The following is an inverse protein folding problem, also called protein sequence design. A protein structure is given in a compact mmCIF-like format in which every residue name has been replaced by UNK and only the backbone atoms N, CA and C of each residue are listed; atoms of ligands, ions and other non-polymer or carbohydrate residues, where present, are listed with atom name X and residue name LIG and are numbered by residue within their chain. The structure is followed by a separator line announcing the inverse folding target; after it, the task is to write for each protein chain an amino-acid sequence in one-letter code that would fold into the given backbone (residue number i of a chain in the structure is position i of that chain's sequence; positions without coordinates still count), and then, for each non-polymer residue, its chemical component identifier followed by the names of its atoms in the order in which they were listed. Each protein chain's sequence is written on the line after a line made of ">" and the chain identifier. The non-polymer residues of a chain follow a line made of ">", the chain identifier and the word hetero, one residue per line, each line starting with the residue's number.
data_IF_706105055401
#
_entry.id   IF_706105055401
#
_cell.length_a   1.000
_cell.length_b   1.000
_cell.length_c   1.000
_cell.angle_alpha   90.00
_cell.angle_beta   90.00
_cell.angle_gamma   90.00
#
_symmetry.space_group_name_H-M   'P 1'
#
loop_
_entity.id
_entity.type
_entity.pdbx_description
1 polymer ?
#
# COMPACT_ATOMS: atom_id res chain seq x y z
N UNK A 1 -16.75 -1.26 -12.98
CA UNK A 1 -16.68 0.05 -12.07
C UNK A 1 -15.50 0.24 -11.53
N UNK A 2 -14.45 1.33 -11.82
CA UNK A 2 -13.36 1.56 -11.84
C UNK A 2 -13.17 2.98 -10.64
N UNK A 3 -12.88 2.72 -9.34
CA UNK A 3 -12.65 3.83 -8.06
C UNK A 3 -11.06 3.78 -8.37
N UNK A 4 -10.55 5.64 -8.50
CA UNK A 4 -9.59 5.94 -8.04
C UNK A 4 -9.39 7.01 -7.40
N UNK A 5 -8.32 6.76 -6.20
CA UNK A 5 -8.08 7.40 -5.05
C UNK A 5 -7.02 8.56 -5.15
N UNK A 6 -7.13 9.99 -5.10
CA UNK A 6 -5.93 10.41 -5.05
C UNK A 6 -4.48 9.92 -6.38
N UNK A 7 -5.43 9.70 -7.41
CA UNK A 7 -4.41 9.22 -8.42
C UNK A 7 -4.98 9.96 -9.78
N UNK A 8 -4.28 10.59 -10.39
CA UNK A 8 -3.77 11.38 -11.67
C UNK A 8 -3.17 10.72 -13.12
N UNK A 9 -3.80 9.13 -13.31
CA UNK A 9 -3.36 8.17 -14.27
C UNK A 9 -3.57 9.42 -15.27
N UNK A 10 -4.35 9.87 -16.17
CA UNK A 10 -4.57 10.59 -17.26
C UNK A 10 -3.26 11.46 -17.50
N UNK A 11 -2.60 12.03 -16.75
CA UNK A 11 -1.38 13.16 -16.60
C UNK A 11 -0.14 12.75 -16.20
N UNK A 12 0.14 12.16 -15.59
CA UNK A 12 1.87 11.83 -14.83
C UNK A 12 1.70 10.74 -13.56
N UNK A 13 0.60 10.15 -13.30
CA UNK A 13 1.02 8.98 -12.52
C UNK A 13 1.40 7.54 -13.32
N UNK A 14 1.16 7.51 -14.63
CA UNK A 14 2.04 5.99 -15.66
C UNK A 14 2.72 6.80 -16.58
N UNK A 15 3.96 6.60 -16.81
CA UNK A 15 4.62 6.68 -17.96
C UNK A 15 3.81 7.07 -19.26
N UNK A 16 2.85 6.11 -19.43
CA UNK A 16 1.95 6.25 -21.18
C UNK A 16 0.72 7.08 -20.92
N UNK A 17 0.74 7.90 -20.60
CA UNK A 17 -0.43 8.79 -20.57
C UNK A 17 -1.37 9.05 -21.79
N UNK A 18 -1.13 8.62 -22.81
CA UNK A 18 -1.50 8.53 -24.18
C UNK A 18 -2.23 7.14 -23.98
N UNK A 19 -1.62 6.53 -23.86
CA UNK A 19 -2.30 5.04 -23.74
C UNK A 19 -3.61 5.05 -22.67
N UNK A 20 -2.91 5.83 -21.78
CA UNK A 20 -3.93 5.66 -20.61
C UNK A 20 -4.85 6.48 -21.08
N UNK A 21 -5.00 7.67 -21.46
CA UNK A 21 -6.18 8.33 -22.14
C UNK A 21 -7.37 7.27 -23.27
N UNK A 22 -6.61 6.94 -23.96
CA UNK A 22 -7.10 5.79 -25.26
C UNK A 22 -7.70 4.60 -24.66
N UNK A 23 -7.21 4.41 -23.23
CA UNK A 23 -7.96 3.22 -22.75
C UNK A 23 -8.89 3.84 -21.66
N UNK A 24 -9.39 4.68 -20.98
CA UNK A 24 -10.19 5.64 -20.58
C UNK A 24 -11.34 6.09 -21.51
N UNK A 25 -11.24 6.40 -23.01
CA UNK A 25 -12.09 6.54 -24.00
C UNK A 25 -12.50 5.51 -24.50
N UNK A 26 -12.14 4.89 -24.41
CA UNK A 26 -12.17 3.06 -25.13
C UNK A 26 -13.75 2.71 -24.89
N UNK A 27 -14.13 2.59 -26.51
CA UNK A 27 -15.85 2.17 -26.54
C UNK A 27 -15.63 0.90 -26.50
N UNK A 28 -17.09 0.00 -25.77
CA UNK A 28 -17.14 -1.65 -25.72
C UNK A 28 -17.73 -2.41 -27.19
N UNK A 29 -16.65 -2.88 -27.55
CA UNK A 29 -17.28 -3.56 -29.02
C UNK A 29 -18.90 -4.01 -29.29
N UNK A 30 -18.71 -4.79 -27.93
CA UNK A 30 -19.91 -5.26 -27.52
C UNK A 30 -21.66 -4.93 -26.75
N UNK A 31 -21.43 -3.30 -26.66
CA UNK A 31 -21.98 -2.86 -26.10
C UNK A 31 -22.20 -1.04 -26.62
N UNK A 32 -22.68 -0.72 -28.43
CA UNK A 32 -22.68 0.37 -28.54
C UNK A 32 -23.08 1.49 -27.65
N UNK A 33 -22.05 2.41 -27.71
CA UNK A 33 -22.49 3.55 -26.95
C UNK A 33 -21.69 3.90 -25.37
N UNK A 34 -21.45 2.71 -24.58
CA UNK A 34 -20.59 2.22 -24.03
C UNK A 34 -19.11 2.53 -23.80
N UNK A 35 -18.66 2.62 -22.79
CA UNK A 35 -17.32 2.84 -22.54
C UNK A 35 -16.77 1.51 -21.82
N UNK A 36 -15.29 0.76 -22.23
CA UNK A 36 -14.87 -0.41 -21.75
C UNK A 36 -15.18 -0.12 -20.32
N UNK A 37 -14.32 0.87 -19.64
CA UNK A 37 -15.33 0.94 -18.41
C UNK A 37 -16.22 1.47 -18.01
N UNK A 38 -17.32 1.33 -17.64
CA UNK A 38 -18.53 1.68 -17.91
C UNK A 38 -19.15 2.64 -16.75
N UNK A 39 -18.18 2.27 -15.73
CA UNK A 39 -18.47 4.03 -14.86
C UNK A 39 -17.27 4.31 -13.94
N UNK A 40 -16.59 5.13 -13.92
CA UNK A 40 -15.48 5.71 -13.17
C UNK A 40 -15.94 6.63 -12.19
N UNK A 41 -15.41 6.60 -10.58
CA UNK A 41 -15.60 7.51 -9.89
C UNK A 41 -13.69 7.47 -9.18
N UNK A 42 -13.69 9.33 -9.31
CA UNK A 42 -12.79 9.67 -8.77
C UNK A 42 -12.66 10.00 -7.61
N UNK A 43 -12.40 10.20 -6.37
CA UNK A 43 -12.47 10.81 -5.25
C UNK A 43 -10.87 11.62 -5.00
N UNK A 44 -10.94 12.71 -4.90
CA UNK A 44 -9.65 13.37 -4.65
C UNK A 44 -9.63 14.64 -3.55
N UNK A 45 -9.35 15.14 -2.94
CA UNK A 45 -9.05 16.49 -2.40
C UNK A 45 -9.06 17.47 -3.30
N UNK A 46 -8.21 17.61 -4.41
CA UNK A 46 -8.05 18.63 -5.84
C UNK A 46 -8.65 18.25 -6.42
N UNK A 47 -9.26 19.07 -7.42
CA UNK A 47 -9.17 18.77 -8.56
C UNK A 47 -7.98 18.73 -9.92
N UNK A 48 -8.50 17.56 -10.73
CA UNK A 48 -7.13 16.99 -11.25
C UNK A 48 -7.20 16.46 -12.90
N UNK A 49 -6.78 16.33 -13.57
CA UNK A 49 -7.23 16.50 -15.40
C UNK A 49 -7.80 15.07 -14.72
N UNK A 50 -7.61 13.87 -13.87
CA UNK A 50 -8.29 12.55 -14.61
C UNK A 50 -9.36 12.83 -13.63
N UNK A 51 -10.48 13.63 -12.45
CA UNK A 51 -11.81 14.25 -12.79
C UNK A 51 -12.62 14.69 -14.35
N UNK A 52 -11.87 15.00 -15.11
CA UNK A 52 -12.14 15.54 -16.45
C UNK A 52 -12.65 13.93 -16.95
N UNK A 53 -12.78 12.61 -16.59
CA UNK A 53 -12.91 11.50 -17.16
C UNK A 53 -14.17 10.85 -16.27
N UNK A 54 -14.12 11.48 -15.00
CA UNK A 54 -15.11 10.76 -14.30
C UNK A 54 -16.42 10.92 -14.53
N UNK A 55 -17.55 9.74 -14.32
CA UNK A 55 -18.97 10.25 -14.09
C UNK A 55 -19.38 9.76 -12.70
N UNK A 56 -18.10 9.96 -11.94
CA UNK A 56 -18.49 10.89 -10.29
C UNK A 56 -17.70 10.96 -9.90
N UNK A 57 -17.47 12.25 -9.13
CA UNK A 57 -16.78 12.91 -8.67
C UNK A 57 -16.96 12.91 -6.86
N UNK A 58 -16.04 12.18 -5.94
CA UNK A 58 -16.48 12.27 -4.37
C UNK A 58 -15.52 12.86 -3.83
N UNK A 59 -15.80 14.39 -3.62
CA UNK A 59 -14.75 15.43 -3.28
C UNK A 59 -14.50 15.02 -1.62
N UNK A 60 -12.71 14.73 -1.67
CA UNK A 60 -12.41 13.99 -0.66
C UNK A 60 -11.78 15.28 0.68
N UNK A 61 -11.28 14.85 1.91
CA UNK A 61 -10.90 15.76 2.52
C UNK A 61 -9.40 16.08 2.81
N UNK A 62 -8.95 16.97 3.19
CA UNK A 62 -7.56 17.34 3.13
C UNK A 62 -6.63 15.92 4.36
N UNK A 63 -5.41 16.16 4.48
CA UNK A 63 -5.03 15.55 5.45
C UNK A 63 -4.88 15.79 6.92
N UNK A 64 -5.07 16.98 6.89
CA UNK A 64 -5.77 17.65 8.41
C UNK A 64 -7.28 17.65 9.38
N UNK A 65 -7.43 16.99 8.02
CA UNK A 65 -9.30 16.93 8.12
C UNK A 65 -9.99 15.87 8.18
N UNK A 66 -9.08 14.84 8.47
CA UNK A 66 -9.62 13.46 8.88
C UNK A 66 -8.74 12.55 9.67
N UNK A 67 -8.98 11.62 10.24
CA UNK A 67 -8.22 10.41 10.97
C UNK A 67 -7.72 9.50 9.75
N UNK A 68 -6.32 8.97 10.33
CA UNK A 68 -5.64 8.34 9.38
C UNK A 68 -4.91 7.08 9.87
N UNK A 69 -4.84 6.14 9.85
CA UNK A 69 -3.80 4.86 10.41
C UNK A 69 -2.63 4.23 9.56
N UNK A 70 -1.67 4.19 10.07
CA UNK A 70 -0.55 3.90 9.30
C UNK A 70 -0.18 2.88 10.15
N UNK A 71 -0.30 1.65 9.84
CA UNK A 71 0.78 0.34 10.58
C UNK A 71 1.97 0.08 9.92
N UNK A 72 3.41 -0.02 10.39
CA UNK A 72 4.46 -0.85 10.20
C UNK A 72 4.37 -2.34 10.56
N UNK A 73 3.27 -2.91 10.65
CA UNK A 73 3.75 -4.52 10.97
C UNK A 73 4.17 -5.25 10.23
N UNK A 74 3.52 -4.99 8.50
CA UNK A 74 3.68 -5.85 7.74
C UNK A 74 4.92 -5.00 6.68
N UNK A 75 5.98 -4.30 7.47
CA UNK A 75 7.07 -3.67 6.66
C UNK A 75 8.50 -4.08 7.38
N UNK A 76 8.89 -5.29 7.24
CA UNK A 76 10.18 -5.88 7.84
C UNK A 76 11.55 -4.46 8.00
N UNK A 77 11.11 -3.70 7.11
CA UNK A 77 12.38 -2.66 6.91
C UNK A 77 12.30 -1.58 7.65
N UNK A 78 11.13 -0.94 8.33
CA UNK A 78 11.22 0.55 9.09
C UNK A 78 11.14 0.54 10.90
N UNK A 79 11.26 -1.09 11.03
CA UNK A 79 11.38 -1.43 12.40
C UNK A 79 12.17 -2.67 12.95
N UNK A 80 12.98 -2.91 12.47
CA UNK A 80 13.65 -3.94 12.79
C UNK A 80 13.59 -4.72 14.43
N UNK A 81 13.54 -4.28 15.22
CA UNK A 81 13.46 -4.50 16.62
C UNK A 81 12.19 -4.39 17.19
N UNK A 82 10.98 -3.52 16.63
CA UNK A 82 9.69 -3.65 17.18
C UNK A 82 8.67 -3.63 15.88
N UNK A 83 7.63 -3.74 15.98
CA UNK A 83 6.10 -3.40 15.14
C UNK A 83 5.54 -2.21 15.43
N UNK A 84 5.43 -1.18 14.77
CA UNK A 84 4.72 0.10 14.90
C UNK A 84 3.60 0.91 14.50
N UNK A 85 2.46 1.05 15.31
CA UNK A 85 1.74 1.79 14.44
C UNK A 85 1.92 3.14 14.77
N UNK A 86 1.00 3.85 13.43
CA UNK A 86 0.67 5.67 14.00
C UNK A 86 -0.88 5.81 13.69
N UNK A 87 -1.24 6.79 14.51
CA UNK A 87 -2.53 7.60 14.34
C UNK A 87 -2.35 9.19 13.48
N UNK A 88 -3.01 9.85 12.72
CA UNK A 88 -3.64 11.32 12.74
C UNK A 88 -4.42 11.20 13.05
N UNK A 89 -4.82 12.42 14.16
CA UNK A 89 -5.89 13.08 14.38
C UNK A 89 -6.30 14.28 13.36
N UNK A 90 -7.47 14.71 13.44
CA UNK A 90 -8.12 15.72 12.33
C UNK A 90 -7.76 16.87 13.16
N UNK A 91 -6.83 17.89 12.64
CA UNK A 91 -6.37 19.46 13.50
C UNK A 91 -7.92 20.25 13.16
N UNK A 92 -8.50 19.85 12.01
CA UNK A 92 -9.27 21.07 11.41
C UNK A 92 -10.75 20.33 11.27
N UNK A 93 -11.01 20.80 11.43
CA UNK A 93 -12.74 20.56 10.28
C UNK A 93 -12.65 21.01 9.03
N UNK A 94 -13.13 20.22 8.32
CA UNK A 94 -13.59 20.81 6.35
C UNK A 94 -15.15 22.04 6.85
N UNK A 95 -14.43 22.77 5.82
CA UNK A 95 -15.68 23.94 6.24
C UNK A 95 -16.36 24.01 4.60
N UNK A 96 -16.54 22.85 4.15
CA UNK A 96 -16.98 22.77 2.48
C UNK A 96 -17.80 21.19 2.40
N UNK A 97 -18.15 21.00 1.80
CA UNK A 97 -18.99 19.88 1.47
C UNK A 97 -18.27 18.94 0.69
N UNK A 98 -17.69 17.82 1.66
CA UNK A 98 -16.34 16.94 1.73
C UNK A 98 -16.71 15.51 2.46
N UNK A 99 -16.19 14.50 2.08
CA UNK A 99 -16.07 13.36 3.12
C UNK A 99 -14.87 12.47 2.98
N UNK A 100 -14.23 12.37 4.11
CA UNK A 100 -13.12 11.10 4.27
C UNK A 100 -13.68 9.97 3.16
N UNK A 101 -12.89 9.93 2.29
CA UNK A 101 -12.67 8.57 1.33
C UNK A 101 -13.12 7.35 2.20
N UNK A 102 -12.44 7.05 3.67
CA UNK A 102 -12.21 6.13 4.07
C UNK A 102 -13.64 5.56 4.51
N UNK A 103 -14.23 6.45 5.25
CA UNK A 103 -15.43 6.82 5.46
C UNK A 103 -16.89 6.50 4.51
N UNK A 104 -16.76 7.15 3.07
CA UNK A 104 -17.17 6.46 2.04
C UNK A 104 -17.11 5.00 2.17
N UNK A 105 -16.29 4.57 2.17
CA UNK A 105 -15.85 2.87 1.50
C UNK A 105 -16.79 2.25 2.77
N UNK A 106 -16.04 2.54 4.41
CA UNK A 106 -17.33 1.68 5.07
C UNK A 106 -17.93 1.80 5.23
N UNK A 107 -18.86 2.97 4.40
CA UNK A 107 -20.44 3.12 4.55
C UNK A 107 -20.77 1.92 3.53
N UNK A 108 -19.96 2.37 2.58
CA UNK A 108 -20.51 1.85 0.81
C UNK A 108 -20.47 0.30 1.35
N UNK A 109 -19.40 -0.20 1.91
CA UNK A 109 -19.13 -1.84 2.05
C UNK A 109 -20.75 -2.40 2.80
N UNK A 110 -20.72 -1.97 3.99
CA UNK A 110 -21.88 -1.68 5.01
C UNK A 110 -23.38 -1.83 4.37
N UNK A 111 -23.74 -0.68 2.99
CA UNK A 111 -24.63 -0.76 2.11
C UNK A 111 -24.87 -1.73 1.48
N UNK A 112 -23.51 -2.33 0.82
CA UNK A 112 -23.53 -3.62 -0.33
C UNK A 112 -23.15 -4.92 0.54
N UNK A 113 -23.45 -4.53 2.12
CA UNK A 113 -23.72 -5.55 3.13
C UNK A 113 -22.50 -6.80 2.62
N UNK A 114 -21.00 -6.43 2.77
CA UNK A 114 -19.93 -7.01 2.25
C UNK A 114 -19.59 -7.93 4.20
N UNK A 115 -19.58 -9.15 4.10
CA UNK A 115 -19.59 -9.64 5.41
C UNK A 115 -18.70 -9.67 6.45
N UNK A 116 -17.57 -8.71 6.13
CA UNK A 116 -16.61 -8.41 7.28
C UNK A 116 -17.47 -6.67 7.73
N UNK A 117 -17.97 -6.16 6.73
CA UNK A 117 -18.90 -5.14 6.98
C UNK A 117 -19.96 -5.33 8.02
N UNK A 118 -20.77 -6.27 7.85
CA UNK A 118 -22.46 -6.70 8.28
C UNK A 118 -22.34 -7.39 9.57
N UNK A 119 -22.93 -7.33 9.87
CA UNK A 119 -23.52 -8.14 11.39
C UNK A 119 -24.43 -9.45 10.83
N UNK A 120 -24.34 -10.56 11.97
CA UNK A 120 -25.47 -11.78 11.31
C UNK A 120 -26.72 -11.06 11.23
N UNK A 121 -27.01 -9.80 11.59
CA UNK A 121 -28.67 -9.21 11.53
C UNK A 121 -28.83 -8.29 10.62
N UNK A 122 -27.79 -8.09 9.47
CA UNK A 122 -27.71 -7.34 8.29
C UNK A 122 -27.64 -6.09 8.98
N UNK A 123 -27.15 -5.78 10.22
CA UNK A 123 -26.93 -4.00 10.32
C UNK A 123 -25.16 -4.10 10.23
N UNK A 124 -24.90 -2.85 10.07
CA UNK A 124 -23.66 -2.45 9.68
C UNK A 124 -22.79 -2.22 10.53
N UNK A 125 -21.43 -3.33 10.72
CA UNK A 125 -20.72 -3.85 11.86
C UNK A 125 -19.64 -2.50 12.18
N UNK A 126 -19.64 -1.42 11.70
CA UNK A 126 -18.56 -0.12 11.88
C UNK A 126 -19.58 1.19 11.53
N UNK A 127 -19.32 2.18 12.57
CA UNK A 127 -20.16 3.22 12.54
C UNK A 127 -19.45 4.51 11.56
N UNK A 128 -18.07 4.20 11.44
CA UNK A 128 -17.08 5.36 11.28
C UNK A 128 -15.66 4.71 10.75
N UNK A 129 -14.65 5.43 10.30
CA UNK A 129 -13.41 5.13 10.00
C UNK A 129 -12.67 5.08 11.15
N UNK A 130 -12.72 5.32 12.06
CA UNK A 130 -12.66 5.47 13.72
C UNK A 130 -12.94 4.27 14.33
N UNK A 131 -14.10 4.01 14.47
CA UNK A 131 -14.17 2.90 14.83
C UNK A 131 -14.19 1.36 14.33
N UNK A 132 -14.31 1.72 12.63
CA UNK A 132 -13.40 0.56 11.78
C UNK A 132 -11.89 0.32 11.89
N UNK A 133 -11.62 1.38 12.41
CA UNK A 133 -9.75 1.29 13.30
C UNK A 133 -9.53 0.52 14.40
N UNK A 134 -10.43 1.12 15.11
CA UNK A 134 -10.64 0.75 16.42
C UNK A 134 -11.09 -1.31 16.56
N UNK A 135 -11.99 -1.42 15.70
CA UNK A 135 -13.00 -2.77 15.52
C UNK A 135 -12.68 -3.97 14.94
N UNK A 136 -11.56 -3.21 13.79
CA UNK A 136 -11.55 -4.20 12.87
C UNK A 136 -10.52 -5.42 12.89
N UNK A 137 -10.99 -6.21 12.67
CA UNK A 137 -9.51 -7.51 12.76
C UNK A 137 -9.07 -8.19 11.29
N UNK A 138 -8.29 -8.47 10.96
CA UNK A 138 -7.29 -8.94 9.91
C UNK A 138 -7.66 -9.99 9.85
N UNK A 139 -7.98 -10.60 9.07
CA UNK A 139 -7.88 -11.98 8.29
C UNK A 139 -6.35 -12.84 9.16
N UNK A 140 -6.84 -14.42 9.45
CA UNK A 140 -5.69 -14.80 9.97
C UNK A 140 -4.72 -14.78 8.92
N UNK A 141 -3.23 -14.54 9.86
CA UNK A 141 -1.98 -14.46 8.60
C UNK A 141 -1.58 -13.45 8.30
N UNK A 142 -2.22 -11.71 7.91
CA UNK A 142 -2.25 -10.79 7.62
C UNK A 142 -1.93 -9.91 8.46
N UNK A 143 -2.16 -9.88 9.86
CA UNK A 143 -1.73 -8.90 10.83
C UNK A 143 -2.62 -8.40 11.42
N UNK A 144 -2.54 -7.68 12.42
CA UNK A 144 -3.58 -6.83 13.20
C UNK A 144 -3.58 -5.51 12.59
N UNK A 145 -4.43 -4.37 12.81
CA UNK A 145 -4.27 -3.07 13.06
C UNK A 145 -4.07 -3.26 14.30
N UNK A 146 -2.75 -2.52 14.94
CA UNK A 146 -2.08 -2.70 16.14
C UNK A 146 -2.72 -2.03 17.05
N UNK A 147 -1.96 -1.87 17.96
CA UNK A 147 -2.17 -0.86 19.39
C UNK A 147 -2.81 -1.44 20.52
N UNK A 148 -3.09 -1.47 21.47
CA UNK A 148 -3.46 -1.60 22.49
C UNK A 148 -4.71 -2.46 22.83
N UNK A 149 -4.79 -3.58 23.17
CA UNK A 149 -6.38 -4.04 23.06
C UNK A 149 -6.39 -4.72 25.03
N UNK A 150 -7.77 -5.23 24.62
CA UNK A 150 -8.28 -5.51 25.80
C UNK A 150 -9.20 -4.88 26.27
N UNK A 151 -10.57 -4.42 27.71
CA UNK A 151 -10.95 -4.32 27.79
C UNK A 151 -10.17 -2.54 28.39
N UNK A 152 -9.14 -3.30 29.35
CA UNK A 152 -8.02 -1.98 29.74
C UNK A 152 -6.96 -1.34 29.04
N UNK A 153 -6.82 -1.55 28.07
CA UNK A 153 -5.90 -1.43 26.82
C UNK A 153 -4.73 -2.36 27.20
N UNK A 154 -4.43 -3.43 28.08
CA UNK A 154 -3.13 -4.00 29.32
C UNK A 154 -2.27 -5.14 27.87
N UNK A 155 -3.17 -5.61 26.93
CA UNK A 155 -2.54 -6.33 25.81
C UNK A 155 -2.17 -5.54 24.49
N UNK A 156 -1.06 -6.73 23.67
CA UNK A 156 -0.72 -5.61 22.63
C UNK A 156 -0.57 -6.67 21.60
N UNK A 157 -1.46 -5.98 20.43
CA UNK A 157 -1.18 -6.89 19.15
C UNK A 157 -2.54 -7.52 19.18
N UNK A 158 -3.30 -8.65 20.19
CA UNK A 158 -4.18 -9.30 20.25
C UNK A 158 -5.12 -8.93 21.41
N UNK A 159 -6.25 -9.60 20.84
CA UNK A 159 -7.79 -9.20 22.02
C UNK A 159 -8.46 -8.61 21.51
N UNK A 160 -9.14 -8.38 22.65
CA UNK A 160 -10.53 -7.93 22.47
C UNK A 160 -10.01 -6.09 21.86
N UNK A 161 -10.74 -5.70 21.18
CA UNK A 161 -11.00 -4.04 21.22
C UNK A 161 -11.07 -3.27 22.30
N UNK A 162 -9.99 -2.16 22.23
CA UNK A 162 -9.92 -1.56 23.30
C UNK A 162 -10.77 0.05 23.17
N UNK A 163 -11.84 0.10 23.64
CA UNK A 163 -12.85 1.17 23.37
C UNK A 163 -12.17 2.46 23.76
N UNK A 164 -11.03 2.26 24.63
CA UNK A 164 -10.12 4.00 24.68
C UNK A 164 -9.03 3.70 23.53
N UNK A 165 -8.75 3.21 22.58
CA UNK A 165 -7.67 3.57 22.21
C UNK A 165 -7.14 4.76 21.17
N UNK A 166 -8.15 5.33 20.95
CA UNK A 166 -8.27 7.08 20.51
C UNK A 166 -7.20 7.36 21.78
N UNK A 167 -7.96 7.28 22.78
CA UNK A 167 -7.49 7.93 23.94
C UNK A 167 -5.77 7.87 24.03
N UNK A 168 -5.37 6.22 24.14
CA UNK A 168 -4.45 5.81 24.44
C UNK A 168 -3.70 6.65 23.18
N UNK A 169 -3.70 6.81 22.08
CA UNK A 169 -2.99 6.49 20.91
C UNK A 169 -2.35 8.47 21.16
N UNK A 170 -3.38 9.15 21.78
CA UNK A 170 -3.19 10.74 21.97
C UNK A 170 -2.09 10.88 23.24
N UNK A 171 -2.52 10.23 24.30
CA UNK A 171 -1.47 10.33 25.61
C UNK A 171 -0.04 9.80 25.13
N UNK A 172 0.00 8.80 24.39
CA UNK A 172 1.10 8.44 23.89
C UNK A 172 1.82 9.04 22.50
N UNK A 173 1.29 10.35 22.24
CA UNK A 173 1.95 11.33 21.27
C UNK A 173 1.41 10.45 20.14
N UNK A 174 0.57 9.79 19.50
CA UNK A 174 -0.32 9.02 18.19
C UNK A 174 0.47 7.93 18.10
N UNK A 175 1.08 7.39 18.74
CA UNK A 175 2.07 6.34 18.44
C UNK A 175 2.03 5.29 19.38
N UNK A 176 2.04 3.75 18.58
CA UNK A 176 1.73 2.81 19.65
C UNK A 176 3.70 1.69 18.93
N UNK A 177 4.12 1.28 19.99
CA UNK A 177 5.10 0.67 19.47
C UNK A 177 4.88 -0.71 20.62
N UNK A 178 5.21 -2.03 19.54
CA UNK A 178 5.55 -3.25 20.28
C UNK A 178 6.76 -3.50 19.87
N UNK A 179 7.74 -3.96 20.91
CA UNK A 179 9.14 -4.02 20.59
C UNK A 179 8.69 -5.71 20.76
N UNK A 180 9.90 -6.47 20.00
CA UNK A 180 9.90 -7.99 19.69
C UNK A 180 11.44 -8.24 20.84
N UNK A 181 10.79 -9.66 21.23
CA UNK A 181 11.58 -10.36 21.97
C UNK A 181 13.25 -10.70 21.36
N UNK A 182 14.55 -10.64 22.29
CA UNK A 182 15.41 -10.79 21.69
C UNK A 182 15.58 -11.67 20.68
N UNK A 183 14.94 -12.74 20.54
CA UNK A 183 15.46 -13.90 19.51
C UNK A 183 14.37 -13.69 18.42
N UNK A 184 13.47 -12.65 18.62
CA UNK A 184 12.54 -12.37 17.26
C UNK A 184 13.17 -10.65 16.58
N UNK A 185 14.11 -10.05 17.44
CA UNK A 185 14.68 -8.76 16.57
C UNK A 185 14.91 -9.20 15.15
N UNK A 186 15.96 -8.01 14.87
CA UNK A 186 16.69 -8.53 13.66
C UNK A 186 16.25 -8.93 12.31
N UNK A 187 15.47 -9.74 12.84
CA UNK A 187 14.27 -10.18 11.26
C UNK A 187 12.67 -10.68 11.64
N UNK A 188 11.97 -10.34 10.59
CA UNK A 188 10.80 -11.53 10.58
C UNK A 188 11.48 -12.34 9.68
N UNK A 189 12.32 -12.51 8.92
CA UNK A 189 12.87 -13.30 8.21
C UNK A 189 14.34 -13.98 8.32
N UNK A 190 15.50 -13.34 9.62
CA UNK A 190 16.52 -13.63 9.82
C UNK A 190 15.78 -14.55 11.03
N UNK A 191 16.73 -15.87 11.06
CA UNK A 191 17.13 -16.91 12.50
C UNK A 191 18.50 -15.90 12.89
N UNK A 192 18.08 -15.58 14.37
CA UNK A 192 19.08 -15.17 15.03
C UNK A 192 20.45 -16.19 15.58
N UNK A 193 19.67 -17.41 15.54
CA UNK A 193 20.24 -18.70 16.11
C UNK A 193 21.56 -19.12 14.84
N UNK A 194 21.32 -18.82 13.67
CA UNK A 194 21.91 -19.17 12.52
C UNK A 194 22.61 -17.45 12.16
N UNK A 195 22.78 -16.61 12.21
CA UNK A 195 23.89 -15.24 12.74
C UNK A 195 24.36 -15.77 14.10
N UNK A 196 24.20 -16.23 15.33
CA UNK A 196 24.98 -16.84 16.21
C UNK A 196 26.14 -17.74 15.78
N UNK A 197 25.66 -18.66 15.15
CA UNK A 197 26.32 -19.74 14.27
C UNK A 197 27.34 -19.05 13.13
N UNK A 198 26.80 -17.97 12.57
CA UNK A 198 28.03 -17.48 11.65
C UNK A 198 28.88 -16.72 12.32
N UNK A 199 28.05 -15.99 13.49
CA UNK A 199 29.48 -14.94 14.26
C UNK A 199 30.55 -16.41 14.95
N UNK A 200 30.21 -17.01 15.18
CA UNK A 200 30.68 -18.23 15.93
C UNK A 200 32.16 -19.03 15.19
N UNK A 201 31.26 -19.01 14.03
CA UNK A 201 32.00 -19.59 12.83
C UNK A 201 33.16 -19.02 12.02
N UNK A 202 32.80 -17.49 12.67
CA UNK A 202 33.74 -16.25 11.62
C UNK A 202 33.43 -15.92 10.47
N UNK A 203 31.94 -16.12 10.29
CA UNK A 203 31.78 -15.64 9.08
C UNK A 203 31.24 -14.26 8.59
N UNK A 204 30.32 -13.78 10.07
CA UNK A 204 30.08 -12.27 10.13
C UNK A 204 30.94 -11.78 11.60
N UNK A 205 31.17 -10.81 11.56
CA UNK A 205 32.51 -10.35 12.75
C UNK A 205 31.33 -9.85 14.18
N UNK A 206 29.83 -9.86 14.04
CA UNK A 206 28.95 -9.61 15.08
C UNK A 206 27.75 -10.03 13.88
N UNK A 207 26.49 -10.06 15.48
CA UNK A 207 25.33 -10.39 15.12
C UNK A 207 24.62 -8.77 14.95
N UNK A 208 24.35 -8.42 14.33
CA UNK A 208 23.50 -6.99 13.86
C UNK A 208 22.59 -7.17 13.50
N UNK A 209 21.23 -6.19 13.67
CA UNK A 209 19.96 -6.03 13.39
C UNK A 209 20.15 -5.96 11.65
N UNK A 210 19.43 -6.53 10.63
CA UNK A 210 19.86 -6.66 9.19
C UNK A 210 18.31 -5.11 9.31
N UNK A 211 19.24 -4.12 8.50
CA UNK A 211 18.42 -3.03 8.35
C UNK A 211 18.40 -3.20 6.86
N UNK A 212 19.01 -3.74 6.47
CA UNK A 212 18.82 -3.78 4.70
C UNK A 212 18.46 -5.15 4.09
N UNK A 213 17.25 -5.63 3.68
CA UNK A 213 16.75 -6.74 3.09
C UNK A 213 16.73 -6.97 1.50
N UNK A 214 17.49 -7.88 1.19
CA UNK A 214 16.94 -8.34 0.08
C UNK A 214 16.13 -8.86 -1.07
N UNK A 215 15.43 -9.70 -0.14
CA UNK A 215 13.98 -10.19 -0.05
C UNK A 215 14.44 -11.83 -1.15
N UNK A 216 15.74 -11.97 -0.77
CA UNK A 216 16.22 -12.92 -1.39
C UNK A 216 15.23 -14.97 -1.13
N UNK A 217 14.92 -14.48 -0.05
CA UNK A 217 14.00 -15.85 -0.15
C UNK A 217 13.05 -15.68 -0.83
N UNK A 218 11.70 -14.84 -0.90
CA UNK A 218 10.94 -14.81 -1.61
C UNK A 218 11.09 -14.63 -3.25
N UNK A 219 12.56 -14.41 -3.26
CA UNK A 219 12.74 -14.36 -5.18
C UNK A 219 13.26 -15.86 -5.20
N UNK A 220 14.09 -16.66 -4.33
CA UNK A 220 14.28 -17.78 -4.45
C UNK A 220 13.17 -18.71 -4.76
N UNK A 221 12.04 -18.60 -3.77
CA UNK A 221 10.62 -19.36 -4.11
C UNK A 221 9.96 -19.32 -5.18
N UNK A 222 9.90 -17.89 -5.88
CA UNK A 222 9.62 -17.63 -7.25
C UNK A 222 10.45 -18.36 -8.45
N UNK A 223 11.62 -18.03 -8.33
CA UNK A 223 12.36 -19.24 -9.07
C UNK A 223 12.20 -20.53 -9.08
N UNK A 224 12.23 -20.98 -8.04
CA UNK A 224 11.97 -22.70 -7.65
C UNK A 224 10.62 -23.15 -8.38
N UNK A 225 9.53 -21.87 -8.31
CA UNK A 225 8.48 -22.15 -8.97
C UNK A 225 8.46 -22.30 -10.80
N UNK A 226 9.18 -21.50 -10.83
CA UNK A 226 9.57 -21.46 -12.50
C UNK A 226 10.41 -22.48 -12.69
N UNK A 227 11.15 -23.11 -11.94
CA UNK A 227 11.84 -24.15 -12.22
C UNK A 227 10.88 -25.86 -12.13
N UNK A 228 9.42 -25.58 -11.55
CA UNK A 228 9.23 -26.33 -10.84
C UNK A 228 9.53 -26.89 -9.61
N UNK A 229 10.16 -26.85 -9.31
CA UNK A 229 10.82 -27.20 -7.84
C UNK A 229 10.52 -26.70 -6.25
N UNK A 230 9.25 -25.79 -6.60
CA UNK A 230 8.86 -25.25 -4.96
C UNK A 230 7.83 -26.11 -5.00
N UNK A 231 7.04 -26.57 -3.71
CA UNK A 231 5.71 -27.21 -3.59
C UNK A 231 5.04 -26.06 -3.32
N UNK A 232 4.19 -25.41 -3.89
CA UNK A 232 3.20 -24.43 -3.48
C UNK A 232 2.86 -23.88 -4.89
N UNK A 233 2.31 -22.58 -5.18
CA UNK A 233 1.70 -22.40 -6.41
C UNK A 233 2.82 -22.39 -7.43
N UNK A 234 2.35 -23.08 -8.35
CA UNK A 234 3.56 -22.74 -9.84
C UNK A 234 2.75 -21.73 -11.09
N UNK A 235 3.50 -21.21 -12.01
CA UNK A 235 2.83 -20.13 -12.87
C UNK A 235 2.44 -20.90 -13.63
N UNK A 236 1.14 -20.79 -14.31
CA UNK A 236 0.02 -20.87 -14.88
C UNK A 236 0.50 -21.11 -16.57
N UNK A 237 1.71 -20.15 -17.09
CA UNK A 237 1.86 -20.77 -18.16
C UNK A 237 3.60 -19.90 -18.46
N UNK A 238 3.82 -20.52 -19.53
CA UNK A 238 4.95 -20.61 -20.36
C UNK A 238 5.57 -19.19 -19.64
N UNK A 239 5.21 -18.13 -20.01
CA UNK A 239 5.82 -16.83 -20.17
C UNK A 239 6.05 -16.17 -18.56
N UNK A 240 5.34 -17.09 -18.10
CA UNK A 240 5.27 -16.29 -16.61
C UNK A 240 6.52 -17.20 -16.01
N UNK A 241 6.31 -18.65 -16.49
CA UNK A 241 7.84 -19.29 -16.28
C UNK A 241 9.16 -18.99 -16.29
N UNK A 242 9.37 -18.43 -17.39
CA UNK A 242 10.10 -17.87 -18.18
C UNK A 242 10.72 -16.57 -17.27
N UNK A 243 10.03 -16.12 -17.20
CA UNK A 243 9.94 -14.33 -16.37
C UNK A 243 10.43 -14.73 -14.96
N UNK A 244 10.07 -15.47 -14.31
CA UNK A 244 9.89 -16.55 -13.03
C UNK A 244 11.81 -16.57 -13.30
N UNK A 245 11.89 -17.46 -13.91
CA UNK A 245 12.93 -17.61 -14.17
C UNK A 245 14.49 -16.92 -14.46
N UNK A 246 14.40 -16.17 -15.01
CA UNK A 246 15.02 -14.87 -15.62
C UNK A 246 15.47 -13.20 -14.61
N UNK A 247 14.26 -13.17 -14.17
CA UNK A 247 14.44 -11.65 -12.96
C UNK A 247 13.84 -11.93 -11.79
N UNK A 248 13.43 -13.18 -11.19
CA UNK A 248 13.69 -13.06 -9.99
C UNK A 248 15.01 -13.97 -9.15
N UNK A 249 16.03 -13.55 -9.55
CA UNK A 249 17.45 -13.53 -8.90
C UNK A 249 17.33 -13.66 -7.33
N UNK A 250 17.81 -14.22 -6.36
CA UNK A 250 17.76 -14.30 -5.23
C UNK A 250 19.18 -13.53 -4.75
N UNK A 251 20.31 -13.17 -5.68
CA UNK A 251 20.94 -12.32 -6.11
C UNK A 251 20.82 -10.66 -6.13
N UNK A 252 21.20 -9.64 -5.65
CA UNK A 252 21.39 -8.37 -6.84
C UNK A 252 22.06 -8.53 -7.74
N UNK A 253 21.58 -8.53 -8.70
CA UNK A 253 21.99 -8.75 -10.73
C UNK A 253 21.24 -7.53 -11.41
N UNK A 254 22.43 -7.39 -12.26
CA UNK A 254 21.87 -6.33 -12.83
C UNK A 254 21.14 -6.86 -14.38
N UNK A 255 20.22 -6.32 -14.63
CA UNK A 255 19.69 -6.48 -16.13
C UNK A 255 18.90 -5.39 -16.72
N UNK A 256 19.59 -5.42 -18.03
CA UNK A 256 19.45 -4.24 -19.01
C UNK A 256 17.92 -3.96 -19.12
N UNK A 257 17.26 -2.75 -18.70
CA UNK A 257 16.53 -2.24 -18.96
C UNK A 257 15.08 -2.56 -20.25
N UNK A 258 14.23 -3.27 -19.97
CA UNK A 258 13.53 -3.82 -20.93
C UNK A 258 13.35 -2.69 -22.29
N UNK A 259 12.61 -1.47 -21.86
CA UNK A 259 12.91 -0.26 -23.17
C UNK A 259 14.16 -0.25 -23.83
N UNK A 260 15.49 -0.92 -23.29
CA UNK A 260 16.95 -0.21 -24.13
C UNK A 260 17.26 -1.83 -24.86
N UNK A 261 16.34 -2.80 -24.34
CA UNK A 261 16.49 -4.00 -24.72
C UNK A 261 15.11 -4.32 -26.09
N UNK A 262 14.49 -3.37 -26.29
CA UNK A 262 13.25 -3.15 -27.37
C UNK A 262 13.47 -1.86 -28.64
N UNK A 263 13.55 -1.37 -27.82
CA UNK A 263 14.52 0.08 -28.82
C UNK A 263 15.67 0.25 -29.67
N UNK A 264 15.09 0.64 -30.79
CA UNK A 264 16.07 0.64 -31.89
C UNK A 264 16.49 2.26 -31.28
N UNK A 265 17.96 1.96 -31.10
CA UNK A 265 18.70 3.39 -30.36
C UNK A 265 18.96 4.01 -32.05
N UNK A 266 19.26 4.16 -33.33
CA UNK A 266 19.15 4.95 -33.98
C UNK A 266 17.96 5.38 -34.47
N UNK A 267 16.59 4.77 -34.14
CA UNK A 267 15.39 5.80 -34.07
C UNK A 267 15.04 6.30 -33.14
N UNK A 268 15.39 5.52 -31.52
CA UNK A 268 15.52 7.18 -30.39
C UNK A 268 16.65 6.88 -29.42
N UNK A 269 17.52 7.70 -30.16
CA UNK A 269 18.72 7.88 -29.46
C UNK A 269 18.90 8.26 -28.10
N UNK A 270 18.09 9.25 -27.45
CA UNK A 270 17.96 10.07 -26.33
C UNK A 270 17.14 9.12 -25.01
N UNK A 271 17.93 8.97 -24.09
CA UNK A 271 17.61 8.81 -22.88
C UNK A 271 16.82 9.57 -22.06
N UNK A 272 15.64 9.11 -21.58
CA UNK A 272 14.34 9.86 -20.47
C UNK A 272 15.36 9.93 -19.44
N UNK A 273 15.27 10.59 -18.95
CA UNK A 273 15.93 11.06 -17.34
C UNK A 273 14.39 11.25 -16.37
N UNK A 274 13.91 10.80 -15.44
CA UNK A 274 13.01 11.23 -14.75
C UNK A 274 13.87 11.96 -13.35
N UNK A 275 13.29 13.16 -12.98
CA UNK A 275 13.64 13.82 -12.09
C UNK A 275 12.79 14.06 -11.14
N UNK A 276 12.70 13.85 -9.34
CA UNK A 276 12.01 14.24 -8.69
C UNK A 276 12.32 15.40 -8.49
N UNK A 277 10.69 16.62 -8.36
CA UNK A 277 11.17 18.05 -7.67
C UNK A 277 11.24 18.08 -6.47
N UNK A 278 11.28 19.00 -5.95
CA UNK A 278 11.88 19.22 -4.83
C UNK A 278 10.84 19.13 -3.79
N UNK A 279 9.19 20.31 -4.38
CA UNK A 279 8.57 20.36 -3.63
C UNK A 279 7.38 20.05 -4.02
N UNK A 280 7.31 18.87 -4.72
CA UNK A 280 6.62 17.68 -5.14
C UNK A 280 6.86 16.42 -4.67
N UNK A 281 5.59 15.66 -4.21
CA UNK A 281 5.27 14.10 -3.96
C UNK A 281 4.79 13.36 -4.95
N UNK A 282 5.12 13.38 -5.68
CA UNK A 282 4.81 12.30 -7.58
C UNK A 282 4.68 13.55 -8.17
N UNK A 283 3.37 13.50 -8.84
CA UNK A 283 2.68 14.10 -9.40
C UNK A 283 1.48 15.07 -8.81
N UNK A 284 1.71 14.72 -6.92
CA UNK A 284 0.79 15.38 -6.03
C UNK A 284 0.97 17.25 -6.54
N UNK A 285 0.16 17.97 -6.16
CA UNK A 285 0.23 19.47 -5.79
C UNK A 285 0.46 19.84 -7.70
N UNK A 286 1.06 19.11 -8.27
CA UNK A 286 0.86 20.00 -10.11
C UNK A 286 -0.09 20.98 -10.23
N UNK A 287 -0.97 21.37 -10.04
CA UNK A 287 -2.22 22.35 -9.90
C UNK A 287 -1.61 23.07 -8.51
N UNK A 288 -1.15 23.24 -8.09
CA UNK A 288 -0.97 23.97 -6.71
C UNK A 288 -0.44 25.86 -7.12
N UNK A 289 -0.55 26.70 -7.71
CA UNK A 289 -0.43 27.96 -8.15
C UNK A 289 0.68 28.23 -7.17
N UNK A 290 1.13 27.95 -6.43
CA UNK A 290 2.15 28.16 -5.30
C UNK A 290 3.01 27.43 -6.11
N UNK A 291 3.55 26.77 -6.29
CA UNK A 291 4.23 25.96 -6.84
C UNK A 291 4.04 26.02 -7.47
N UNK A 292 3.26 26.32 -9.06
CA UNK A 292 3.40 26.86 -10.31
C UNK A 292 4.22 27.83 -10.76
N UNK A 293 4.87 28.91 -9.43
CA UNK A 293 5.61 30.16 -9.79
C UNK A 293 6.93 29.60 -9.23
N UNK A 294 7.41 28.86 -8.89
CA UNK A 294 8.67 27.97 -8.53
C UNK A 294 9.71 27.45 -9.66
#
# INVERSE_FOLDING_TARGET
>A
TLILFMANMAWNSTMNTANIQDMLRAKDPEEPGQYKIPFLVVIDAFHSEMTNFADLILPDTTYLERHDCISLLDRPISEPDAAADAIRYPLVKPDRDVRPWQEVMVELAGRLKFPAFTRPDGTRKFRDYPDFIVNFERSPGVGFLAGWRGKDGSQSLKGEPNPNQWQKYIENQSFFAHHWPDNQKYMRYANKDYLDVAADAGFVGKVEPIIMQFYSEPLQKFRLAGQGLYDGPQPTNQVDRERLMKYFDPLPMWYEPLEQQRVDKEEYPFFALTQRPMFMYHSWDSQNVWLRQI
#
